data_IF_666040142610
#
_entry.id   IF_666040142610
#
_cell.length_a   1.000
_cell.length_b   1.000
_cell.length_c   1.000
_cell.angle_alpha   90.00
_cell.angle_beta   90.00
_cell.angle_gamma   90.00
#
_symmetry.space_group_name_H-M   'P 1'
#
loop_
_entity.id
_entity.type
_entity.pdbx_description
1 polymer ?
#
# COMPACT_ATOMS: atom_id res chain seq x y z
N UNK A 1 42.49 51.41 30.24
CA UNK A 1 41.41 51.84 28.39
C UNK A 1 42.47 51.30 27.26
N UNK A 2 41.49 50.72 26.50
CA UNK A 2 42.10 49.83 24.84
C UNK A 2 42.65 48.59 25.35
N UNK A 3 41.86 47.59 25.37
CA UNK A 3 42.43 46.50 24.99
C UNK A 3 43.29 46.16 23.48
N UNK A 4 44.11 45.60 23.80
CA UNK A 4 45.66 45.43 22.24
C UNK A 4 44.72 44.10 21.28
N UNK A 5 44.56 44.86 20.44
CA UNK A 5 43.83 43.89 18.87
C UNK A 5 45.58 43.31 18.28
N UNK A 6 45.61 42.06 18.72
CA UNK A 6 46.35 41.31 17.76
C UNK A 6 45.66 40.71 16.51
N UNK A 7 46.18 41.23 15.17
CA UNK A 7 45.50 40.97 13.83
C UNK A 7 46.54 39.49 13.81
N UNK A 8 45.95 38.61 13.54
CA UNK A 8 46.64 37.42 12.81
C UNK A 8 45.82 37.08 11.79
N UNK A 9 46.69 36.85 10.73
CA UNK A 9 46.33 36.61 9.38
C UNK A 9 45.93 35.65 8.78
N UNK A 10 44.99 35.63 7.62
CA UNK A 10 44.20 34.87 7.20
C UNK A 10 45.28 33.96 6.43
N UNK A 11 45.07 32.77 6.69
CA UNK A 11 45.37 31.41 6.00
C UNK A 11 44.04 30.81 5.34
N UNK A 12 44.30 31.07 4.45
CA UNK A 12 43.00 30.30 3.26
C UNK A 12 42.71 29.19 3.73
N UNK A 13 41.97 28.32 3.79
CA UNK A 13 42.12 26.67 4.05
C UNK A 13 41.13 26.61 2.84
N UNK A 14 41.75 25.79 1.52
CA UNK A 14 41.38 25.46 0.59
C UNK A 14 40.06 24.17 1.20
N UNK A 15 38.81 24.06 1.47
CA UNK A 15 38.24 23.08 1.28
C UNK A 15 38.02 22.00 0.10
N UNK A 16 39.20 21.17 0.11
CA UNK A 16 38.75 20.16 -1.41
C UNK A 16 37.76 19.39 -0.99
N UNK A 17 36.43 19.47 -2.04
CA UNK A 17 35.38 18.17 -1.90
C UNK A 17 36.19 17.15 -2.14
N UNK A 18 35.76 15.96 -0.96
CA UNK A 18 36.09 14.63 -1.12
C UNK A 18 34.92 14.16 -2.25
N UNK A 19 35.44 13.92 -3.87
CA UNK A 19 35.05 12.97 -4.80
C UNK A 19 34.53 11.64 -4.35
N UNK A 20 33.40 11.42 -3.71
CA UNK A 20 33.20 10.41 -4.03
C UNK A 20 32.90 9.69 -5.14
N UNK A 21 33.86 8.86 -5.18
CA UNK A 21 33.96 8.13 -6.42
C UNK A 21 33.31 6.73 -5.44
N UNK A 22 31.64 6.88 -6.02
CA UNK A 22 31.27 5.62 -5.80
C UNK A 22 31.84 4.18 -6.92
N UNK A 23 32.16 3.64 -6.23
CA UNK A 23 32.46 1.98 -6.99
C UNK A 23 31.47 1.31 -6.50
N UNK A 24 30.55 1.19 -8.30
CA UNK A 24 29.54 -0.17 -8.28
C UNK A 24 30.04 -1.11 -8.36
N UNK A 25 29.95 -1.64 -7.46
CA UNK A 25 30.25 -3.06 -7.03
C UNK A 25 28.97 -3.56 -7.86
N UNK A 26 29.54 -4.69 -9.20
CA UNK A 26 28.64 -5.85 -9.91
C UNK A 26 27.91 -7.27 -8.78
N UNK A 27 27.18 -6.93 -8.27
CA UNK A 27 25.99 -7.79 -7.12
C UNK A 27 25.17 -7.50 -6.45
N UNK A 28 24.25 -6.60 -6.57
CA UNK A 28 23.05 -6.09 -6.07
C UNK A 28 22.37 -6.76 -6.85
N UNK A 29 22.15 -8.39 -7.05
CA UNK A 29 20.59 -8.66 -7.43
C UNK A 29 19.79 -8.06 -6.55
N UNK A 30 19.02 -7.24 -7.31
CA UNK A 30 17.80 -6.43 -7.61
C UNK A 30 16.88 -7.03 -7.04
N UNK A 31 16.73 -7.53 -5.21
CA UNK A 31 15.26 -8.46 -5.13
C UNK A 31 14.09 -7.45 -6.09
N UNK A 32 13.48 -8.40 -6.82
CA UNK A 32 11.98 -7.74 -7.34
C UNK A 32 11.16 -7.34 -5.99
N UNK A 33 10.61 -6.40 -6.61
CA UNK A 33 9.50 -6.04 -5.12
C UNK A 33 8.79 -6.97 -5.40
N UNK A 34 7.59 -7.73 -4.06
CA UNK A 34 6.16 -7.76 -3.86
C UNK A 34 5.81 -6.98 -4.13
N UNK A 35 4.24 -7.22 -5.55
CA UNK A 35 3.34 -6.60 -5.28
C UNK A 35 2.12 -6.81 -5.15
N UNK A 36 1.44 -6.02 -4.44
CA UNK A 36 -0.11 -6.13 -4.01
C UNK A 36 -1.30 -5.39 -4.56
N UNK A 37 -1.91 -5.67 -4.82
CA UNK A 37 -3.10 -4.66 -5.31
C UNK A 37 -4.41 -5.31 -4.47
N UNK A 38 -5.28 -4.68 -4.22
CA UNK A 38 -6.43 -4.47 -3.34
C UNK A 38 -7.84 -4.06 -4.09
N UNK A 39 -8.85 -4.82 -4.43
CA UNK A 39 -9.81 -4.77 -5.35
C UNK A 39 -10.86 -4.84 -4.57
N UNK A 40 -11.86 -3.90 -5.02
CA UNK A 40 -13.69 -3.46 -4.40
C UNK A 40 -14.20 -3.23 -5.87
N UNK A 41 -15.52 -2.94 -5.75
CA UNK A 41 -16.74 -2.70 -6.44
C UNK A 41 -15.62 -1.48 -7.22
N UNK A 42 -15.95 -0.24 -6.76
CA UNK A 42 -16.03 0.99 -7.10
C UNK A 42 -14.63 1.96 -6.87
N UNK A 43 -13.56 1.29 -5.55
CA UNK A 43 -12.77 1.93 -5.71
C UNK A 43 -12.12 2.94 -5.17
N UNK A 44 -13.18 3.21 -3.97
CA UNK A 44 -13.42 4.89 -3.26
C UNK A 44 -13.36 4.37 -2.00
N UNK A 45 -14.02 3.58 -1.30
CA UNK A 45 -14.63 3.05 0.06
C UNK A 45 -13.38 2.03 0.48
N UNK A 46 -13.48 0.53 0.59
CA UNK A 46 -13.13 -0.34 0.98
C UNK A 46 -11.44 -0.80 0.54
N UNK A 47 -11.39 -0.40 -0.63
CA UNK A 47 -9.88 -0.44 -1.31
C UNK A 47 -8.76 0.22 -1.22
N UNK A 48 -8.97 1.43 -1.00
CA UNK A 48 -8.40 2.93 -0.85
C UNK A 48 -7.99 2.51 0.92
N UNK A 49 -8.76 1.83 1.76
CA UNK A 49 -8.60 1.79 3.27
C UNK A 49 -7.63 0.76 3.20
N UNK A 50 -7.64 -0.41 2.26
CA UNK A 50 -6.53 -1.47 2.30
C UNK A 50 -5.54 -1.38 1.95
N UNK A 51 -5.06 -0.14 1.16
CA UNK A 51 -3.99 -0.16 0.67
C UNK A 51 -3.18 0.97 1.51
N UNK A 52 -3.88 1.86 2.07
CA UNK A 52 -3.23 3.27 2.82
C UNK A 52 -2.69 2.16 4.13
N UNK A 53 -3.85 1.44 4.87
CA UNK A 53 -3.40 0.76 5.95
C UNK A 53 -2.17 -0.49 5.51
N UNK A 54 -2.20 -0.90 4.56
CA UNK A 54 -1.23 -1.78 3.92
C UNK A 54 -0.15 -1.11 3.95
N UNK A 55 0.06 0.18 3.25
CA UNK A 55 0.86 1.05 2.93
C UNK A 55 1.83 1.44 4.87
N UNK A 56 0.84 1.42 5.64
CA UNK A 56 1.48 2.32 6.69
C UNK A 56 2.32 0.98 7.37
N UNK A 57 1.32 -0.47 7.55
CA UNK A 57 2.01 -1.51 8.01
C UNK A 57 2.85 -1.78 7.75
N UNK A 58 3.82 -1.74 6.28
CA UNK A 58 4.73 -2.04 5.62
C UNK A 58 6.04 -1.26 5.91
N UNK A 59 5.40 -0.05 6.47
CA UNK A 59 6.41 0.92 6.98
C UNK A 59 6.95 0.88 8.11
N UNK A 60 6.21 0.90 8.88
CA UNK A 60 5.90 0.80 10.60
C UNK A 60 6.63 -1.51 10.29
N UNK A 61 6.65 -1.87 9.70
CA UNK A 61 7.64 -3.58 9.46
C UNK A 61 9.02 -3.01 9.26
N UNK A 62 9.66 -1.56 8.57
CA UNK A 62 10.42 -1.23 8.04
C UNK A 62 11.06 -2.15 6.48
N UNK A 63 9.64 -2.88 6.07
CA UNK A 63 10.04 -3.33 4.48
C UNK A 63 9.35 -2.71 3.62
N UNK A 64 8.94 -1.32 3.73
CA UNK A 64 8.38 -0.67 2.95
C UNK A 64 8.88 -0.85 1.14
N UNK A 65 10.15 -0.75 1.31
CA UNK A 65 11.10 -0.63 0.14
C UNK A 65 11.14 -1.78 -0.75
N UNK A 66 10.63 -3.35 -0.39
CA UNK A 66 10.23 -4.83 -0.86
C UNK A 66 9.09 -5.02 -1.77
N UNK A 67 8.18 -3.85 -1.20
CA UNK A 67 6.83 -3.67 -1.77
C UNK A 67 6.83 -2.54 -2.95
N UNK A 68 5.67 -3.27 -3.45
CA UNK A 68 4.99 -2.00 -4.57
C UNK A 68 3.79 -2.39 -4.82
N UNK A 69 2.69 -1.48 -4.17
CA UNK A 69 1.31 -1.43 -3.42
C UNK A 69 0.42 -0.59 -4.14
N UNK A 70 -0.49 -1.09 -4.94
CA UNK A 70 -1.82 -0.54 -5.61
C UNK A 70 -3.69 -0.75 -5.24
N UNK A 71 -4.34 0.02 -5.44
CA UNK A 71 -5.97 -0.52 -5.32
C UNK A 71 -6.78 -0.04 -6.51
N UNK A 72 -7.57 -0.71 -6.99
CA UNK A 72 -8.44 -0.71 -8.26
C UNK A 72 -9.76 -1.49 -8.27
N UNK A 73 -10.64 -0.96 -9.14
CA UNK A 73 -12.18 -1.49 -8.90
C UNK A 73 -12.34 -2.66 -9.94
N UNK A 74 -13.07 -3.55 -9.63
CA UNK A 74 -14.20 -3.91 -10.35
C UNK A 74 -14.53 -3.37 -11.59
N UNK A 75 -15.61 -2.18 -11.37
CA UNK A 75 -16.69 -1.29 -11.66
C UNK A 75 -15.57 0.08 -12.81
N UNK A 76 -15.92 0.80 -13.84
CA UNK A 76 -15.49 1.46 -13.86
C UNK A 76 -16.34 3.37 -13.74
N UNK A 77 -17.48 3.21 -12.77
CA UNK A 77 -17.92 4.44 -12.62
C UNK A 77 -17.49 5.58 -12.03
N UNK A 78 -16.18 5.27 -11.22
CA UNK A 78 -15.84 5.84 -10.25
C UNK A 78 -13.92 6.86 -10.84
N UNK A 79 -13.87 6.02 -11.79
CA UNK A 79 -12.34 6.11 -12.58
C UNK A 79 -12.05 7.53 -12.59
N UNK A 80 -10.51 8.07 -11.80
CA UNK A 80 -10.47 9.09 -11.85
C UNK A 80 -10.82 10.32 -10.96
N UNK A 81 -11.92 9.72 -9.67
CA UNK A 81 -12.05 10.63 -8.81
C UNK A 81 -11.92 9.99 -7.58
N UNK A 82 -11.71 11.14 -6.59
CA UNK A 82 -10.52 10.79 -5.23
C UNK A 82 -12.02 9.62 -4.09
N UNK A 83 -11.27 9.11 -3.62
CA UNK A 83 -11.65 8.31 -2.68
C UNK A 83 -13.20 8.98 -1.71
N UNK A 84 -14.51 7.89 -1.61
CA UNK A 84 -15.53 8.96 -0.67
C UNK A 84 -14.87 9.73 0.01
N UNK A 85 -15.12 10.76 0.84
CA UNK A 85 -15.04 12.06 1.76
C UNK A 85 -14.55 11.13 3.18
N UNK A 86 -15.69 10.28 3.29
CA UNK A 86 -15.62 9.19 4.71
C UNK A 86 -14.61 8.31 4.72
N UNK A 87 -14.54 7.69 3.85
CA UNK A 87 -12.61 6.99 3.79
C UNK A 87 -11.65 7.88 4.08
N UNK A 88 -11.39 8.88 3.44
CA UNK A 88 -10.77 9.87 3.16
C UNK A 88 -10.53 10.40 4.79
N UNK A 89 -11.84 10.73 5.95
CA UNK A 89 -11.78 11.50 6.87
C UNK A 89 -11.51 10.56 7.57
N UNK A 90 -11.56 8.60 7.36
CA UNK A 90 -11.26 7.73 8.47
C UNK A 90 -9.62 7.62 8.13
N UNK A 91 -9.56 7.94 7.08
CA UNK A 91 -7.69 7.47 6.60
C UNK A 91 -6.70 8.60 7.38
N UNK A 92 -7.60 9.85 7.83
CA UNK A 92 -6.73 11.36 8.15
C UNK A 92 -6.94 10.76 9.71
N UNK A 93 -8.14 10.27 10.09
CA UNK A 93 -8.23 10.01 11.21
C UNK A 93 -7.48 9.26 12.28
N UNK A 94 -6.66 8.10 11.78
CA UNK A 94 -5.56 7.22 11.89
C UNK A 94 -4.25 7.28 10.77
N UNK A 95 -4.22 8.56 10.49
CA UNK A 95 -2.60 9.16 10.17
C UNK A 95 -2.11 8.44 8.84
N UNK A 96 -3.27 8.19 7.77
CA UNK A 96 -3.31 7.62 6.77
C UNK A 96 -3.01 8.22 5.39
N UNK A 97 -1.58 9.01 4.89
CA UNK A 97 -1.87 10.07 3.98
C UNK A 97 -2.31 9.00 2.24
N UNK A 98 -2.90 9.68 1.91
CA UNK A 98 -3.39 9.24 0.89
C UNK A 98 -4.38 10.07 -0.61
N UNK A 99 -3.88 10.00 -2.03
CA UNK A 99 -4.13 10.71 -2.63
C UNK A 99 -4.24 9.66 -3.99
N UNK A 100 -4.58 9.18 -4.05
CA UNK A 100 -4.34 8.30 -5.24
C UNK A 100 -5.70 8.06 -5.73
N UNK A 101 -6.20 8.00 -7.01
CA UNK A 101 -7.55 8.45 -7.41
C UNK A 101 -7.95 6.89 -8.32
N UNK A 102 -9.13 6.85 -8.15
CA UNK A 102 -10.19 5.43 -8.32
C UNK A 102 -9.65 4.99 -9.89
N UNK A 103 -9.33 3.75 -10.26
CA UNK A 103 -8.61 3.13 -11.47
C UNK A 103 -9.66 1.62 -11.53
N UNK A 104 -10.00 1.25 -13.07
CA UNK A 104 -10.45 0.10 -12.86
C UNK A 104 -9.24 -0.77 -13.23
N UNK A 105 -9.40 -2.05 -12.64
CA UNK A 105 -8.56 -3.35 -12.88
C UNK A 105 -8.32 -3.52 -14.25
N UNK A 106 -7.34 -3.98 -14.60
CA UNK A 106 -6.70 -4.48 -16.52
C UNK A 106 -6.84 -5.57 -16.11
N UNK A 107 -6.15 -6.38 -17.44
CA UNK A 107 -6.08 -7.81 -17.88
C UNK A 107 -4.50 -7.89 -17.11
N UNK A 108 -3.78 -6.82 -17.47
CA UNK A 108 -1.84 -6.81 -17.42
C UNK A 108 -1.75 -6.47 -15.97
N UNK A 109 -2.80 -6.66 -14.85
CA UNK A 109 -2.70 -6.04 -13.30
C UNK A 109 -2.57 -7.77 -13.17
N UNK A 110 -3.02 -8.87 -13.47
CA UNK A 110 -2.82 -10.14 -13.37
C UNK A 110 -1.56 -10.76 -13.12
N UNK A 111 -0.67 -10.31 -14.61
CA UNK A 111 0.63 -10.30 -15.02
C UNK A 111 1.75 -9.51 -13.55
N UNK A 112 1.18 -8.65 -13.75
CA UNK A 112 2.03 -7.43 -12.83
C UNK A 112 1.96 -8.17 -11.12
N UNK A 113 0.91 -8.12 -10.43
CA UNK A 113 0.90 -8.17 -9.17
C UNK A 113 0.92 -9.45 -8.97
N UNK A 114 1.84 -10.24 -7.88
CA UNK A 114 1.82 -11.15 -6.85
C UNK A 114 0.55 -11.63 -6.09
N UNK A 115 0.35 -10.69 -5.96
CA UNK A 115 -1.11 -10.82 -4.72
C UNK A 115 -2.35 -10.04 -5.28
N UNK A 116 -3.84 -10.75 -5.72
CA UNK A 116 -4.73 -9.66 -5.62
C UNK A 116 -5.69 -9.88 -5.02
N UNK A 117 -5.71 -9.07 -3.90
CA UNK A 117 -7.04 -8.93 -3.19
C UNK A 117 -8.55 -8.65 -2.99
N UNK A 118 -9.38 -9.48 -3.06
CA UNK A 118 -10.81 -9.26 -3.25
C UNK A 118 -11.79 -8.88 -1.30
N UNK A 119 -12.65 -8.26 -1.17
CA UNK A 119 -13.03 -7.45 0.12
C UNK A 119 -14.15 -8.35 0.06
N UNK A 120 -14.55 -9.28 -0.44
CA UNK A 120 -16.25 -10.34 -0.68
C UNK A 120 -15.56 -10.91 -2.00
N UNK A 121 -16.82 -12.10 -1.16
CA UNK A 121 -17.05 -12.80 -2.69
C UNK A 121 -17.33 -12.43 -3.67
N UNK A 122 -18.30 -11.78 -3.81
CA UNK A 122 -18.66 -10.90 -5.18
C UNK A 122 -17.24 -10.52 -6.24
N UNK A 123 -16.47 -9.44 -5.45
CA UNK A 123 -14.91 -9.28 -5.63
C UNK A 123 -14.25 -10.46 -6.23
N UNK A 124 -14.13 -11.50 -5.60
CA UNK A 124 -13.40 -12.77 -5.71
C UNK A 124 -14.06 -13.33 -7.20
N UNK A 125 -15.43 -13.58 -6.88
CA UNK A 125 -16.23 -14.09 -8.21
C UNK A 125 -16.13 -13.17 -9.53
N UNK A 126 -15.88 -11.70 -9.59
CA UNK A 126 -15.60 -10.89 -10.58
C UNK A 126 -14.31 -10.93 -11.18
N UNK A 127 -12.96 -11.18 -9.86
CA UNK A 127 -11.65 -11.17 -10.19
C UNK A 127 -11.40 -12.18 -10.76
N UNK A 128 -12.24 -13.83 -10.42
CA UNK A 128 -11.95 -15.13 -11.36
C UNK A 128 -12.63 -15.06 -13.02
N UNK A 129 -13.71 -14.63 -13.03
CA UNK A 129 -14.49 -14.17 -14.44
C UNK A 129 -13.42 -12.93 -15.07
N UNK A 130 -12.58 -11.79 -14.01
CA UNK A 130 -11.55 -11.36 -15.19
C UNK A 130 -10.12 -11.78 -15.73
N UNK A 131 -9.55 -12.98 -14.48
CA UNK A 131 -8.49 -13.70 -14.79
C UNK A 131 -8.43 -13.76 -16.20
N UNK A 132 -7.11 -13.75 -16.97
CA UNK A 132 -6.83 -14.33 -17.77
C UNK A 132 -6.16 -15.88 -17.98
N UNK A 133 -7.21 -16.68 -17.51
CA UNK A 133 -7.22 -18.11 -17.65
C UNK A 133 -6.09 -18.53 -16.57
N UNK A 134 -5.61 -19.61 -16.63
CA UNK A 134 -4.76 -20.63 -15.98
C UNK A 134 -3.39 -20.07 -16.13
N UNK A 135 -2.80 -19.19 -16.70
CA UNK A 135 -1.72 -18.23 -16.88
C UNK A 135 -1.27 -17.33 -16.02
N UNK A 136 -2.33 -16.53 -15.32
CA UNK A 136 -1.97 -15.39 -14.31
C UNK A 136 -0.98 -15.40 -13.53
N UNK A 137 -0.12 -14.44 -12.92
CA UNK A 137 0.93 -14.71 -12.11
C UNK A 137 0.28 -14.70 -10.50
N UNK A 138 -0.83 -13.74 -10.70
CA UNK A 138 -1.33 -13.11 -9.65
C UNK A 138 -1.79 -14.14 -8.63
N UNK A 139 -2.01 -14.43 -7.18
CA UNK A 139 -2.73 -14.90 -6.44
C UNK A 139 -3.40 -14.10 -6.09
N UNK A 140 -5.19 -15.09 -6.42
CA UNK A 140 -6.25 -14.18 -6.10
C UNK A 140 -6.92 -14.60 -4.61
N UNK A 141 -6.84 -13.94 -3.74
CA UNK A 141 -7.27 -14.05 -2.37
C UNK A 141 -8.21 -12.96 -1.62
N UNK A 142 -9.07 -13.67 -0.91
CA UNK A 142 -10.06 -12.76 0.15
C UNK A 142 -9.10 -12.45 1.12
N UNK A 143 -9.06 -10.85 1.68
CA UNK A 143 -8.38 -9.91 2.31
C UNK A 143 -9.05 -10.53 3.93
N UNK A 144 -10.43 -10.84 3.71
CA UNK A 144 -10.88 -11.43 5.08
C UNK A 144 -10.47 -13.23 5.55
N UNK A 145 -9.33 -13.88 4.78
CA UNK A 145 -8.77 -14.90 5.22
C UNK A 145 -7.67 -14.88 5.93
N UNK A 146 -7.18 -13.15 6.03
CA UNK A 146 -5.92 -13.05 6.89
C UNK A 146 -6.66 -12.31 8.11
N UNK A 147 -7.53 -12.19 8.58
CA UNK A 147 -8.21 -11.45 9.90
C UNK A 147 -7.72 -12.56 10.88
N UNK A 148 -6.73 -11.97 12.29
CA UNK A 148 -6.38 -12.49 13.25
C UNK A 148 -7.58 -13.23 13.97
N UNK A 149 -8.49 -12.23 14.35
CA UNK A 149 -9.38 -12.57 15.34
C UNK A 149 -11.05 -13.35 14.47
N UNK A 150 -10.82 -13.07 12.83
CA UNK A 150 -12.22 -13.87 12.28
C UNK A 150 -12.08 -14.08 10.96
N UNK A 151 -10.92 -15.22 10.68
CA UNK A 151 -10.73 -15.32 9.57
C UNK A 151 -11.39 -15.91 8.50
N UNK A 152 -11.72 -15.34 7.39
CA UNK A 152 -12.59 -15.54 6.48
C UNK A 152 -13.91 -14.53 6.45
N UNK A 153 -13.45 -13.74 7.24
CA UNK A 153 -14.73 -12.31 7.59
C UNK A 153 -14.48 -11.78 6.25
N UNK A 154 -15.71 -11.55 5.32
CA UNK A 154 -15.80 -10.40 4.87
C UNK A 154 -15.56 -8.98 5.21
N UNK A 155 -15.47 -7.99 4.41
CA UNK A 155 -15.27 -6.70 4.81
C UNK A 155 -16.57 -6.13 4.04
N UNK A 156 -17.37 -5.44 4.41
CA UNK A 156 -18.18 -5.45 4.34
C UNK A 156 -18.55 -3.87 3.84
N UNK A 157 -19.50 -4.02 2.52
CA UNK A 157 -19.23 -2.06 1.93
C UNK A 157 -19.88 -1.06 2.86
N UNK A 158 -18.94 -0.20 3.05
CA UNK A 158 -19.84 1.51 4.25
C UNK A 158 -20.63 1.99 3.21
N UNK A 159 -20.49 1.84 1.04
CA UNK A 159 -21.09 2.93 0.61
C UNK A 159 -22.62 3.36 1.13
N UNK A 160 -23.81 2.39 1.16
CA UNK A 160 -24.84 3.03 1.30
C UNK A 160 -24.84 2.71 3.10
N UNK A 161 -24.16 3.45 4.00
CA UNK A 161 -24.40 3.36 5.67
C UNK A 161 -24.38 5.22 5.81
N UNK A 162 -25.71 5.58 6.39
CA UNK A 162 -25.87 6.80 6.86
C UNK A 162 -24.66 7.64 7.43
N UNK A 163 -23.52 7.05 8.17
CA UNK A 163 -22.46 7.46 8.61
C UNK A 163 -21.43 6.92 8.15
N UNK A 164 -20.32 7.27 9.47
CA UNK A 164 -18.64 6.94 8.91
C UNK A 164 -18.70 5.65 9.87
N UNK A 165 -19.24 4.83 10.87
CA UNK A 165 -19.20 3.89 11.26
C UNK A 165 -18.37 2.53 10.67
N UNK A 166 -19.31 2.50 9.53
CA UNK A 166 -19.21 1.38 8.75
C UNK A 166 -17.51 1.90 8.11
N UNK A 167 -16.97 2.54 7.72
CA UNK A 167 -15.85 3.01 7.59
C UNK A 167 -14.74 2.60 8.15
N UNK A 168 -15.15 2.99 9.59
CA UNK A 168 -13.98 2.88 11.03
C UNK A 168 -14.02 1.17 10.83
N UNK A 169 -15.05 0.26 10.66
CA UNK A 169 -15.14 -0.85 11.12
C UNK A 169 -14.53 -1.80 10.10
N UNK A 170 -14.41 -0.99 8.70
CA UNK A 170 -13.46 -1.30 7.43
C UNK A 170 -12.06 -0.88 7.99
N UNK A 171 -11.53 -0.07 8.50
CA UNK A 171 -10.44 0.36 8.67
C UNK A 171 -10.14 -0.78 9.43
N UNK A 172 -10.51 -0.60 10.98
CA UNK A 172 -10.42 -1.68 11.97
C UNK A 172 -9.85 -3.06 11.61
N UNK A 173 -10.45 -3.82 10.90
CA UNK A 173 -10.89 -5.22 9.57
C UNK A 173 -9.33 -5.16 8.97
N UNK A 174 -9.49 -4.54 8.45
CA UNK A 174 -7.96 -3.43 7.33
C UNK A 174 -6.79 -3.78 8.16
N UNK A 175 -7.08 -3.55 9.16
CA UNK A 175 -5.64 -3.29 10.04
C UNK A 175 -5.31 -4.95 10.32
N UNK A 176 -6.27 -5.61 10.77
CA UNK A 176 -5.60 -7.19 11.23
C UNK A 176 -5.48 -7.98 10.17
N UNK A 177 -5.84 -8.05 9.17
CA UNK A 177 -6.32 -8.58 7.74
C UNK A 177 -4.67 -8.25 7.30
N UNK A 178 -4.27 -6.95 7.05
CA UNK A 178 -2.70 -6.33 6.62
C UNK A 178 -2.07 -7.14 7.26
N UNK A 179 -1.74 -7.08 8.82
CA UNK A 179 -0.49 -7.47 9.52
C UNK A 179 -0.68 -9.17 9.51
N UNK A 180 -2.08 -9.46 9.64
CA UNK A 180 -1.80 -11.18 9.38
C UNK A 180 -1.31 -11.13 7.75
N UNK A 181 -1.66 -11.00 7.32
CA UNK A 181 -1.16 -11.21 5.93
C UNK A 181 0.45 -10.99 5.78
N UNK A 182 0.95 -9.83 6.38
CA UNK A 182 2.31 -9.61 6.60
C UNK A 182 2.86 -11.00 7.07
N UNK A 183 2.73 -11.23 8.15
CA UNK A 183 3.13 -12.22 9.23
C UNK A 183 2.97 -13.46 7.91
N UNK A 184 2.05 -14.08 7.64
CA UNK A 184 2.14 -15.20 6.87
C UNK A 184 3.12 -14.83 5.79
N UNK A 185 3.29 -13.72 5.01
CA UNK A 185 4.26 -13.80 4.22
C UNK A 185 5.89 -13.73 4.61
N UNK A 186 5.73 -13.61 5.89
CA UNK A 186 7.36 -13.61 6.60
C UNK A 186 7.70 -14.80 7.17
N UNK A 187 6.36 -15.57 7.49
CA UNK A 187 6.84 -17.37 7.53
C UNK A 187 6.64 -17.97 6.80
N UNK A 188 6.80 -17.71 5.19
CA UNK A 188 6.96 -18.10 3.93
C UNK A 188 5.34 -19.16 3.93
N UNK A 189 4.03 -18.75 4.29
CA UNK A 189 3.10 -19.92 4.68
C UNK A 189 1.70 -19.39 3.59
N UNK A 190 2.80 -18.35 2.13
CA UNK A 190 1.65 -17.98 1.34
C UNK A 190 2.11 -18.05 -0.32
#
# INVERSE_FOLDING_TARGET
CCMTFEVIAATSVCFQSPTLKGTITPGETMSEKKKALFICLGNICRSPIAEAVFLKTIADAGVAADWEVDSAAIGAWHVGKSPDHRALSTMKKHDLPYDNRARQIKKADFDKYDYIFGMDRENMSDLARLAPGAGSKAKQLLLGDFDGEAPGKMIQDPYYDDGSEGFEQCYVQCVRCCVGFLDKVNKGEI
#
